data_IF_991509768602
#
_entry.id   IF_991509768602
#
_cell.length_a   1.000
_cell.length_b   1.000
_cell.length_c   1.000
_cell.angle_alpha   90.00
_cell.angle_beta   90.00
_cell.angle_gamma   90.00
#
_symmetry.space_group_name_H-M   'P 1'
#
loop_
_entity.id
_entity.type
_entity.pdbx_description
1 polymer ?
#
# COMPACT_ATOMS: atom_id res chain seq x y z
N UNK A 1 9.35 -9.80 25.44
CA UNK A 1 8.10 -11.08 24.94
C UNK A 1 7.52 -10.47 23.79
N UNK A 2 7.14 -10.60 22.37
CA UNK A 2 6.70 -9.65 21.32
C UNK A 2 5.99 -11.16 20.64
N UNK A 3 5.19 -12.04 21.12
CA UNK A 3 5.14 -13.06 19.99
C UNK A 3 3.85 -12.36 19.21
N UNK A 4 4.50 -11.88 17.74
CA UNK A 4 3.68 -11.50 16.83
C UNK A 4 3.49 -12.80 16.22
N UNK A 5 1.94 -12.78 16.22
CA UNK A 5 1.43 -14.31 15.57
C UNK A 5 2.11 -13.85 14.31
N UNK A 6 2.66 -14.87 13.33
CA UNK A 6 3.01 -14.85 11.84
C UNK A 6 1.44 -14.78 11.27
N UNK A 7 1.01 -13.40 10.98
CA UNK A 7 -0.20 -13.69 10.18
C UNK A 7 0.43 -13.56 8.82
N UNK A 8 -0.21 -15.12 8.14
CA UNK A 8 0.25 -15.62 6.99
C UNK A 8 -0.62 -14.31 6.00
N UNK A 9 0.26 -13.09 5.56
CA UNK A 9 -0.32 -11.71 4.81
C UNK A 9 0.49 -12.59 3.41
N UNK A 10 -0.74 -12.78 2.32
CA UNK A 10 -0.20 -12.50 1.14
C UNK A 10 -0.01 -11.12 0.43
N UNK A 11 0.87 -10.79 -0.23
CA UNK A 11 1.63 -9.31 -0.72
C UNK A 11 1.38 -9.62 -2.32
N UNK A 12 0.52 -9.07 -3.08
CA UNK A 12 0.42 -9.07 -4.52
C UNK A 12 0.52 -7.85 -5.08
N UNK A 13 0.66 -7.88 -6.13
CA UNK A 13 1.02 -6.31 -6.75
C UNK A 13 0.16 -6.05 -7.66
N UNK A 14 -0.49 -4.65 -7.33
CA UNK A 14 -1.66 -4.64 -8.37
C UNK A 14 -1.69 -4.25 -9.94
N UNK A 15 -2.42 -5.04 -10.51
CA UNK A 15 -2.33 -5.11 -12.19
C UNK A 15 -3.94 -4.71 -12.19
N UNK A 16 -4.21 -4.82 -13.77
CA UNK A 16 -5.47 -3.96 -14.29
C UNK A 16 -6.58 -4.99 -13.67
N UNK A 17 -6.77 -6.54 -13.47
CA UNK A 17 -7.00 -7.50 -12.77
C UNK A 17 -7.90 -7.34 -11.66
N UNK A 18 -6.78 -6.58 -10.68
CA UNK A 18 -7.00 -6.54 -9.23
C UNK A 18 -7.35 -5.20 -8.66
N UNK A 19 -7.27 -4.14 -9.82
CA UNK A 19 -7.32 -3.05 -9.62
C UNK A 19 -8.59 -2.31 -8.66
N UNK A 20 -9.73 -3.21 -8.85
CA UNK A 20 -11.10 -3.18 -8.50
C UNK A 20 -11.07 -3.45 -7.18
N UNK A 21 -9.88 -4.20 -6.14
CA UNK A 21 -10.21 -4.27 -4.78
C UNK A 21 -9.32 -3.18 -4.54
N UNK A 22 -8.46 -2.53 -4.76
CA UNK A 22 -7.97 -1.36 -4.48
C UNK A 22 -9.30 -0.22 -4.65
N UNK A 23 -9.73 -0.25 -5.91
CA UNK A 23 -11.11 0.98 -5.79
C UNK A 23 -11.66 0.49 -4.47
N UNK A 24 -12.18 -0.47 -4.46
CA UNK A 24 -13.26 -1.32 -3.42
C UNK A 24 -12.30 -0.71 -1.66
N UNK A 25 -11.17 -0.79 -1.65
CA UNK A 25 -10.57 -0.74 -0.66
C UNK A 25 -10.42 0.99 0.11
N UNK A 26 -9.73 1.33 -1.19
CA UNK A 26 -9.80 2.78 -1.04
C UNK A 26 -11.15 3.39 -0.49
N UNK A 27 -12.16 3.50 -1.17
CA UNK A 27 -13.43 3.83 -1.24
C UNK A 27 -14.44 3.24 0.73
N UNK A 28 -13.32 2.30 1.21
CA UNK A 28 -14.09 1.66 2.47
C UNK A 28 -12.94 2.59 3.70
N UNK A 29 -12.04 3.04 3.26
CA UNK A 29 -10.85 3.38 4.00
C UNK A 29 -10.88 4.99 3.99
N UNK A 30 -11.07 5.51 3.07
CA UNK A 30 -11.03 6.66 2.57
C UNK A 30 -12.35 6.96 2.23
N UNK A 31 -12.81 8.24 3.20
CA UNK A 31 -14.01 8.71 2.13
C UNK A 31 -13.56 9.69 1.35
N UNK A 32 -12.52 9.99 -0.20
CA UNK A 32 -12.30 10.68 -0.49
C UNK A 32 -12.20 9.19 -2.15
N UNK A 33 -13.04 10.00 -2.60
CA UNK A 33 -13.09 9.61 -4.14
C UNK A 33 -11.52 9.77 -5.20
N UNK A 34 -10.84 8.54 -5.00
CA UNK A 34 -9.77 8.95 -6.42
C UNK A 34 -10.02 8.67 -7.26
N UNK A 35 -9.49 9.32 -8.41
CA UNK A 35 -9.60 9.55 -9.89
C UNK A 35 -8.48 8.28 -10.67
N UNK A 36 -9.19 7.52 -11.80
CA UNK A 36 -8.39 7.05 -12.89
C UNK A 36 -7.01 7.50 -13.00
N UNK A 37 -6.48 8.54 -12.70
CA UNK A 37 -4.96 8.77 -12.78
C UNK A 37 -4.32 8.33 -11.94
N UNK A 38 -4.75 8.22 -10.45
CA UNK A 38 -4.41 7.89 -9.44
C UNK A 38 -4.11 6.27 -9.66
N UNK A 39 -5.06 5.45 -10.30
CA UNK A 39 -4.98 4.24 -10.37
C UNK A 39 -4.08 3.74 -11.44
N UNK A 40 -4.08 4.62 -12.79
CA UNK A 40 -2.69 4.17 -13.30
C UNK A 40 -1.54 4.46 -12.93
N UNK A 41 -1.15 5.61 -12.21
CA UNK A 41 0.39 5.98 -11.17
C UNK A 41 0.28 4.70 -10.40
N UNK A 42 -0.26 4.23 -9.50
CA UNK A 42 -0.23 2.96 -8.57
C UNK A 42 0.08 1.51 -9.64
N UNK A 43 -0.43 1.70 -10.63
CA UNK A 43 -0.20 0.21 -11.90
C UNK A 43 0.91 0.74 -12.29
N UNK A 44 1.58 1.72 -13.18
CA UNK A 44 2.65 2.12 -13.24
C UNK A 44 4.26 1.77 -12.27
N UNK A 45 3.43 1.69 -11.14
CA UNK A 45 4.24 1.47 -10.19
C UNK A 45 4.75 0.31 -9.88
N UNK A 46 3.76 -0.47 -10.33
CA UNK A 46 4.23 -1.73 -10.15
C UNK A 46 4.70 -2.41 -8.81
N UNK A 47 5.84 -2.71 -8.84
CA UNK A 47 6.45 -3.78 -7.48
C UNK A 47 6.62 -2.33 -6.10
N UNK A 48 6.16 -1.03 -5.86
CA UNK A 48 6.26 -0.67 -5.02
C UNK A 48 4.78 -0.38 -4.70
N UNK A 49 3.21 -0.88 -5.35
CA UNK A 49 1.89 -0.45 -5.11
C UNK A 49 1.51 -2.43 -4.97
N UNK A 50 1.11 -2.69 -3.60
CA UNK A 50 0.94 -3.83 -3.31
C UNK A 50 -0.34 -3.84 -2.53
N UNK A 51 -1.18 -5.09 -2.75
CA UNK A 51 -2.39 -5.19 -2.01
C UNK A 51 -1.77 -6.36 -0.66
N UNK A 52 -2.61 -6.08 0.31
CA UNK A 52 -2.36 -7.37 1.13
C UNK A 52 -3.58 -8.41 1.84
N UNK A 53 -3.45 -9.40 1.36
CA UNK A 53 -4.45 -10.08 1.32
C UNK A 53 -4.51 -11.00 2.97
N UNK A 54 -5.53 -10.89 3.52
CA UNK A 54 -5.41 -12.30 5.07
C UNK A 54 -6.55 -13.22 4.90
N UNK A 55 -5.88 -14.31 4.53
CA UNK A 55 -7.03 -15.46 4.60
C UNK A 55 -8.36 -15.03 3.13
N UNK A 56 -7.29 -14.43 2.11
CA UNK A 56 -8.20 -14.53 0.88
C UNK A 56 -8.67 -12.87 0.60
N UNK A 57 -9.38 -12.17 1.58
CA UNK A 57 -9.48 -11.16 2.00
C UNK A 57 -8.55 -10.00 1.76
N UNK A 58 -8.77 -8.93 0.82
CA UNK A 58 -8.32 -7.76 0.53
C UNK A 58 -8.14 -6.71 1.79
N UNK A 59 -7.57 -6.89 2.74
CA UNK A 59 -7.30 -6.56 4.32
C UNK A 59 -6.78 -4.91 4.43
N UNK A 60 -5.66 -4.52 3.23
CA UNK A 60 -4.82 -3.26 3.02
C UNK A 60 -4.62 -2.90 1.90
N UNK A 61 -4.22 -1.84 1.53
CA UNK A 61 -3.24 -1.82 0.23
C UNK A 61 -2.21 -0.56 0.70
N UNK A 62 -1.15 -0.70 -0.24
CA UNK A 62 0.37 0.32 -0.66
C UNK A 62 -0.21 0.87 -1.84
N UNK A 63 -0.07 2.19 -1.47
CA UNK A 63 -0.22 2.64 -3.44
C UNK A 63 1.04 3.97 -3.57
N UNK A 64 1.85 3.59 -4.24
CA UNK A 64 3.04 4.75 -3.80
C UNK A 64 3.22 4.87 -5.59
N UNK A 65 3.59 6.12 -5.95
CA UNK A 65 3.95 6.65 -7.40
C UNK A 65 5.61 6.74 -7.37
N UNK A 66 6.44 6.65 -8.84
CA UNK A 66 7.60 6.78 -9.13
C UNK A 66 7.88 8.15 -9.40
N UNK A 67 8.21 9.18 -8.87
CA UNK A 67 8.74 10.17 -9.94
C UNK A 67 10.09 10.15 -10.13
N UNK A 68 10.78 10.60 -11.19
CA UNK A 68 12.11 11.03 -11.31
C UNK A 68 12.19 12.12 -11.21
N UNK A 69 13.15 12.38 -10.54
CA UNK A 69 13.76 13.51 -10.57
C UNK A 69 15.26 13.78 -12.07
N UNK A 70 14.91 15.15 -11.83
CA UNK A 70 16.05 15.30 -13.29
C UNK A 70 17.48 15.29 -12.20
N UNK A 71 18.74 14.42 -12.89
CA UNK A 71 18.90 14.08 -12.20
C UNK A 71 19.51 12.53 -12.02
N UNK A 72 18.44 11.79 -12.21
CA UNK A 72 18.49 10.59 -12.46
C UNK A 72 17.76 9.86 -11.17
N UNK A 73 17.78 10.86 -10.08
CA UNK A 73 17.19 10.08 -8.57
C UNK A 73 15.75 9.89 -8.91
N UNK A 74 15.18 8.78 -8.48
CA UNK A 74 13.89 8.17 -8.40
C UNK A 74 13.28 8.21 -7.15
N UNK A 75 12.55 9.16 -6.56
CA UNK A 75 11.75 9.47 -5.79
C UNK A 75 10.36 8.78 -5.79
N UNK A 76 10.30 7.64 -4.66
CA UNK A 76 8.80 6.97 -4.36
C UNK A 76 7.80 7.63 -3.29
N UNK A 77 6.66 8.04 -3.79
CA UNK A 77 5.92 8.86 -2.91
C UNK A 77 4.82 7.69 -2.64
N UNK A 78 4.70 7.58 -1.19
CA UNK A 78 3.14 7.03 -0.88
C UNK A 78 2.40 7.77 -0.77
N UNK A 79 1.37 7.57 -1.92
CA UNK A 79 -0.07 8.52 -2.16
C UNK A 79 -1.27 7.81 -1.16
N UNK A 80 -1.59 6.54 -1.06
CA UNK A 80 -1.73 5.92 -0.15
C UNK A 80 -1.16 4.74 0.29
N UNK A 81 -1.40 4.67 1.74
CA UNK A 81 -1.11 3.75 2.59
C UNK A 81 -2.73 3.17 3.83
N UNK A 82 -3.06 1.68 3.57
CA UNK A 82 -4.20 2.17 4.63
C UNK A 82 -4.37 0.39 4.65
N UNK A 83 -5.07 -0.08 5.97
CA UNK A 83 -5.41 -1.11 6.48
C UNK A 83 -6.98 -1.39 7.40
N UNK A 84 -7.69 -2.15 6.77
CA UNK A 84 -8.88 -2.17 7.40
C UNK A 84 -8.72 -2.16 8.92
N UNK A 85 -9.55 -1.44 9.28
CA UNK A 85 -9.40 -0.98 11.05
C UNK A 85 -9.44 -2.19 11.63
N UNK A 86 -10.51 -3.46 11.62
CA UNK A 86 -10.27 -4.64 12.01
C UNK A 86 -8.60 -5.42 12.46
N UNK A 87 -7.63 -5.41 11.19
CA UNK A 87 -6.77 -6.29 10.96
C UNK A 87 -5.71 -4.96 11.35
N UNK A 88 -5.64 -3.59 11.71
CA UNK A 88 -4.77 -3.01 12.46
C UNK A 88 -4.08 -3.64 13.54
N UNK A 89 -2.65 -3.47 13.88
CA UNK A 89 -1.94 -4.20 14.87
C UNK A 89 -1.39 -5.37 14.53
N UNK A 90 -1.99 -5.76 13.46
CA UNK A 90 -1.56 -7.33 12.79
C UNK A 90 0.17 -6.82 12.57
N UNK A 91 0.46 -5.68 12.37
CA UNK A 91 2.25 -5.79 11.68
C UNK A 91 1.93 -5.92 9.81
N UNK A 92 0.68 -5.47 9.75
CA UNK A 92 0.56 -5.75 7.67
C UNK A 92 1.02 -4.50 7.33
N UNK A 93 1.45 -3.37 7.43
CA UNK A 93 1.46 -2.16 7.41
C UNK A 93 3.67 -2.16 7.27
N UNK A 94 3.77 -2.83 8.31
CA UNK A 94 4.72 -2.86 8.91
C UNK A 94 5.97 -3.88 8.20
N UNK A 95 4.77 -5.05 7.41
CA UNK A 95 5.14 -5.95 6.15
C UNK A 95 5.36 -5.18 5.12
N UNK A 96 4.50 -4.86 4.56
CA UNK A 96 4.59 -4.07 3.56
C UNK A 96 5.59 -2.99 3.29
N UNK A 97 5.57 -1.94 4.46
CA UNK A 97 5.98 -0.54 4.82
C UNK A 97 7.69 -1.29 4.71
N UNK A 98 7.92 -2.58 4.98
CA UNK A 98 9.55 -2.94 4.99
C UNK A 98 10.14 -2.84 3.36
N UNK A 99 9.17 -3.16 2.62
CA UNK A 99 9.59 -3.26 1.52
C UNK A 99 9.95 -1.95 0.75
N UNK A 100 9.38 -1.08 1.06
CA UNK A 100 9.47 0.55 0.77
C UNK A 100 10.42 0.88 2.28
N UNK A 101 11.05 0.41 3.32
CA UNK A 101 11.99 1.16 3.72
C UNK A 101 13.37 0.59 3.31
N UNK A 102 13.26 -0.33 2.40
CA UNK A 102 14.39 0.04 1.89
C UNK A 102 14.89 0.82 0.44
N UNK A 103 13.77 2.38 0.38
CA UNK A 103 13.99 3.10 -0.67
C UNK A 103 13.65 4.29 -0.25
N UNK A 104 14.19 4.72 1.47
CA UNK A 104 14.62 6.04 1.70
C UNK A 104 13.21 6.30 2.55
N UNK A 105 13.68 6.30 3.86
CA UNK A 105 13.21 7.31 5.35
C UNK A 105 12.09 8.58 5.29
N UNK A 106 10.88 7.63 5.34
CA UNK A 106 9.36 8.44 5.40
C UNK A 106 8.92 8.17 6.79
N UNK A 107 9.85 8.91 7.62
CA UNK A 107 9.44 9.60 8.88
C UNK A 107 8.26 10.73 8.49
N UNK A 108 7.34 10.38 8.48
CA UNK A 108 5.87 10.72 8.50
C UNK A 108 4.95 10.57 7.42
N UNK A 109 4.17 9.19 7.58
CA UNK A 109 3.01 8.76 6.99
C UNK A 109 2.07 9.34 8.54
N UNK A 110 1.30 10.61 7.84
CA UNK A 110 0.31 11.27 8.54
C UNK A 110 -0.68 10.00 9.18
N UNK A 111 -1.00 10.53 10.55
CA UNK A 111 -1.78 9.26 11.17
C UNK A 111 -3.27 8.98 10.49
N UNK A 112 -3.56 7.95 9.86
CA UNK A 112 -4.17 7.28 9.66
C UNK A 112 -4.36 5.89 9.77
N UNK A 113 -3.73 5.88 11.45
CA UNK A 113 -4.04 4.44 12.12
C UNK A 113 -5.11 3.73 11.95
#
# INVERSE_FOLDING_TARGET
MGAGREVAILLDGVRDKNVMHLKKLNTALFPVRYNDKYYADALASGEFTKLAYYSDICVGSIACRLEKKEGGAIRVYIMTLGVLAPYRGLGIAKHTGNLLACSDKQRRCHQLL
#
